data_IF_474204378045
#
_entry.id   IF_474204378045
#
_cell.length_a   1.000
_cell.length_b   1.000
_cell.length_c   1.000
_cell.angle_alpha   90.00
_cell.angle_beta   90.00
_cell.angle_gamma   90.00
#
_symmetry.space_group_name_H-M   'P 1'
#
loop_
_entity.id
_entity.type
_entity.pdbx_description
1 polymer ?
#
# COMPACT_ATOMS: atom_id res chain seq x y z
N UNK A 1 -27.53 50.64 -22.28
CA UNK A 1 -26.93 49.99 -21.45
C UNK A 1 -27.23 48.56 -20.98
N UNK A 2 -27.04 47.54 -21.87
CA UNK A 2 -27.87 46.29 -21.44
C UNK A 2 -26.90 45.23 -21.39
N UNK A 3 -26.14 45.23 -21.95
CA UNK A 3 -25.04 44.10 -22.98
C UNK A 3 -23.99 43.43 -21.50
N UNK A 4 -23.85 43.75 -20.69
CA UNK A 4 -23.38 43.85 -19.61
C UNK A 4 -23.17 42.83 -18.90
N UNK A 5 -24.79 42.98 -18.45
CA UNK A 5 -25.03 41.95 -16.93
C UNK A 5 -25.32 40.19 -18.15
N UNK A 6 -25.26 39.81 -19.35
CA UNK A 6 -25.54 38.54 -19.57
C UNK A 6 -24.44 38.00 -19.81
N UNK A 7 -23.36 38.57 -19.95
CA UNK A 7 -21.40 38.13 -20.41
C UNK A 7 -21.25 37.39 -19.04
N UNK A 8 -21.77 38.49 -17.75
CA UNK A 8 -21.29 38.72 -16.15
C UNK A 8 -22.00 36.54 -15.98
N UNK A 9 -23.03 36.63 -16.30
CA UNK A 9 -24.20 35.06 -15.48
C UNK A 9 -23.53 33.69 -16.72
N UNK A 10 -23.52 33.90 -17.85
CA UNK A 10 -22.82 33.26 -18.63
C UNK A 10 -21.30 32.76 -18.15
N UNK A 11 -20.75 33.45 -17.82
CA UNK A 11 -18.71 33.66 -17.70
C UNK A 11 -19.09 32.71 -16.17
N UNK A 12 -20.18 33.16 -15.32
CA UNK A 12 -20.25 32.51 -14.11
C UNK A 12 -20.51 31.13 -13.91
N UNK A 13 -21.38 30.90 -15.02
CA UNK A 13 -22.04 29.66 -15.01
C UNK A 13 -21.03 28.40 -15.82
N UNK A 14 -19.86 29.17 -16.23
CA UNK A 14 -18.72 28.42 -17.21
C UNK A 14 -17.88 27.95 -16.24
N UNK A 15 -17.38 29.23 -15.45
CA UNK A 15 -16.63 28.73 -14.58
C UNK A 15 -17.37 27.79 -13.60
N UNK A 16 -18.55 28.02 -13.28
CA UNK A 16 -19.03 26.95 -12.23
C UNK A 16 -18.93 25.13 -12.88
N UNK A 17 -19.00 24.91 -14.43
CA UNK A 17 -18.70 23.79 -14.78
C UNK A 17 -17.32 23.24 -15.11
N UNK A 18 -16.27 24.39 -14.68
CA UNK A 18 -15.33 23.95 -15.29
C UNK A 18 -14.30 23.23 -13.94
N UNK A 19 -14.93 23.83 -12.73
CA UNK A 19 -14.34 23.49 -11.16
C UNK A 19 -15.27 22.24 -10.45
N UNK A 20 -16.29 21.45 -11.23
CA UNK A 20 -17.30 20.48 -10.66
C UNK A 20 -16.00 19.10 -11.44
N UNK A 21 -14.82 19.39 -11.71
CA UNK A 21 -14.35 18.38 -12.19
C UNK A 21 -12.87 17.99 -11.19
N UNK A 22 -12.86 18.04 -9.89
CA UNK A 22 -11.86 17.72 -9.16
C UNK A 22 -11.66 16.62 -8.55
N UNK A 23 -12.63 16.06 -8.66
CA UNK A 23 -12.84 14.35 -8.22
C UNK A 23 -12.45 13.39 -9.36
N UNK A 24 -11.22 13.53 -9.54
CA UNK A 24 -10.44 12.67 -11.12
C UNK A 24 -9.36 13.05 -11.08
N UNK A 25 -8.92 11.23 -11.04
CA UNK A 25 -7.85 10.56 -10.95
C UNK A 25 -6.86 10.20 -9.68
N UNK A 26 -7.33 9.63 -9.18
CA UNK A 26 -6.23 9.21 -8.14
C UNK A 26 -6.59 7.57 -8.23
N UNK A 27 -5.65 7.01 -8.80
CA UNK A 27 -5.61 5.60 -9.45
C UNK A 27 -5.15 4.71 -8.15
N UNK A 28 -6.37 3.89 -7.94
CA UNK A 28 -6.45 2.72 -6.52
C UNK A 28 -6.13 1.38 -7.50
N UNK A 29 -4.93 1.15 -7.26
CA UNK A 29 -4.56 -0.39 -7.59
C UNK A 29 -4.12 -1.55 -6.69
N UNK A 30 -4.30 -2.60 -7.62
CA UNK A 30 -4.02 -4.16 -6.57
C UNK A 30 -2.86 -5.36 -6.97
N UNK A 31 -1.95 -5.31 -6.52
CA UNK A 31 -1.23 -6.44 -6.92
C UNK A 31 -1.25 -7.64 -6.13
N UNK A 32 -1.84 -9.15 -6.64
CA UNK A 32 -1.80 -10.07 -6.43
C UNK A 32 -0.37 -10.11 -5.41
N UNK A 33 -0.45 -10.71 -3.75
CA UNK A 33 0.60 -11.43 -3.17
C UNK A 33 0.40 -13.16 -4.02
N UNK A 34 -0.49 -13.43 -2.41
CA UNK A 34 -0.94 -14.79 -3.04
C UNK A 34 -2.34 -14.71 -2.17
N UNK A 35 -3.38 -15.82 -2.47
CA UNK A 35 -5.06 -16.31 -1.83
C UNK A 35 -5.59 -14.54 -2.14
N UNK A 36 -5.71 -13.97 -0.97
CA UNK A 36 -6.33 -13.17 -0.57
C UNK A 36 -5.75 -11.86 -0.21
N UNK A 37 -4.35 -11.81 -0.28
CA UNK A 37 -3.25 -10.96 -0.32
C UNK A 37 -2.70 -10.48 -0.88
N UNK A 38 -2.76 -8.91 -0.93
CA UNK A 38 -2.66 -8.09 -2.09
C UNK A 38 -1.90 -7.10 -1.92
N UNK A 39 -0.45 -6.27 -2.39
CA UNK A 39 -0.12 -4.74 -2.52
C UNK A 39 -1.37 -3.80 -3.31
N UNK A 40 -1.63 -3.07 -1.95
CA UNK A 40 -2.73 -2.11 -2.71
C UNK A 40 -1.89 -0.63 -2.05
N UNK A 41 -2.94 0.33 -3.19
CA UNK A 41 -2.63 1.94 -2.54
C UNK A 41 -4.56 2.58 -3.21
N UNK A 42 -4.23 3.68 -1.82
CA UNK A 42 -5.56 4.59 -2.54
C UNK A 42 -4.61 6.12 -2.66
N UNK A 43 -5.37 6.85 -3.59
CA UNK A 43 -4.68 8.13 -3.76
C UNK A 43 -3.36 8.21 -4.37
N UNK A 44 -2.51 7.55 -4.02
CA UNK A 44 -0.92 7.95 -3.83
C UNK A 44 -0.31 6.41 -3.67
N UNK A 45 0.66 6.08 -4.47
CA UNK A 45 1.70 5.10 -4.63
C UNK A 45 2.32 5.09 -3.25
N UNK A 46 2.68 6.54 -2.84
CA UNK A 46 3.26 6.57 -1.05
C UNK A 46 2.41 5.99 -0.23
N UNK A 47 1.07 5.69 -0.38
CA UNK A 47 0.24 4.82 0.79
C UNK A 47 0.00 3.62 0.31
N UNK A 48 0.99 2.80 -0.23
CA UNK A 48 0.80 1.46 -0.68
C UNK A 48 1.17 0.19 0.45
N UNK A 49 0.36 -0.59 0.92
CA UNK A 49 0.27 -1.14 1.85
C UNK A 49 -0.20 -2.88 1.39
N UNK A 50 0.05 -3.49 2.26
CA UNK A 50 -0.46 -4.87 2.33
C UNK A 50 -1.69 -5.03 3.16
N UNK A 51 -2.64 -5.39 1.88
CA UNK A 51 -4.02 -5.57 2.51
C UNK A 51 -4.55 -6.70 2.08
N UNK A 52 -5.61 -7.28 3.03
CA UNK A 52 -6.34 -8.58 2.91
C UNK A 52 -7.74 -8.35 2.15
N UNK A 53 -8.16 -9.13 1.51
CA UNK A 53 -9.48 -8.81 0.40
C UNK A 53 -10.14 -9.95 1.07
N UNK A 54 -11.55 -9.18 1.59
CA UNK A 54 -12.54 -9.93 2.00
C UNK A 54 -13.65 -10.60 0.89
N UNK A 55 -13.79 -9.69 -0.11
CA UNK A 55 -14.98 -9.19 -1.03
C UNK A 55 -14.63 -8.79 -2.00
N UNK A 56 -15.57 -8.14 -3.27
CA UNK A 56 -15.21 -7.59 -4.21
C UNK A 56 -14.60 -6.12 -3.77
N UNK A 57 -15.40 -5.16 -2.96
CA UNK A 57 -15.07 -4.04 -2.59
C UNK A 57 -14.48 -3.84 -1.26
N UNK A 58 -14.29 -4.80 -0.94
CA UNK A 58 -13.53 -4.91 0.89
C UNK A 58 -12.12 -5.25 1.50
N UNK A 59 -11.03 -4.13 1.28
CA UNK A 59 -10.32 -4.45 2.17
C UNK A 59 -9.73 -3.88 3.30
N UNK A 60 -8.98 -4.46 4.36
CA UNK A 60 -8.36 -4.59 5.35
C UNK A 60 -6.83 -4.58 5.09
N UNK A 61 -6.15 -3.54 5.93
CA UNK A 61 -4.29 -2.85 5.62
C UNK A 61 -4.48 -3.66 6.61
N UNK A 62 -3.02 -4.80 6.59
CA UNK A 62 -2.52 -5.60 7.60
C UNK A 62 -1.04 -4.84 7.94
N UNK A 63 -0.74 -4.05 6.66
CA UNK A 63 0.71 -3.35 6.73
C UNK A 63 0.71 -2.34 6.11
N UNK A 64 0.67 -1.37 6.90
CA UNK A 64 0.10 0.52 6.40
C UNK A 64 1.35 0.86 6.00
N UNK A 65 1.86 1.93 5.47
CA UNK A 65 3.11 2.73 5.11
C UNK A 65 3.35 2.01 4.39
N UNK A 66 4.68 3.07 3.03
CA UNK A 66 5.26 2.73 1.85
C UNK A 66 5.59 1.46 1.85
N UNK A 67 4.85 0.28 1.67
CA UNK A 67 5.50 -1.11 1.39
C UNK A 67 6.14 -1.19 -0.36
N UNK A 68 7.45 -1.11 -0.68
CA UNK A 68 8.29 -1.11 -1.20
C UNK A 68 8.81 -2.75 -2.37
N UNK A 69 8.85 -3.72 -1.12
CA UNK A 69 9.29 -4.82 -1.71
C UNK A 69 8.51 -6.05 -0.93
N UNK A 70 7.52 -6.72 -1.61
CA UNK A 70 7.50 -8.12 -1.31
C UNK A 70 7.66 -9.63 -1.47
N UNK A 71 7.79 -10.67 -0.90
CA UNK A 71 8.40 -11.96 -1.40
C UNK A 71 6.71 -12.84 -0.71
N UNK A 72 6.58 -14.10 -0.96
CA UNK A 72 5.80 -15.10 -0.69
C UNK A 72 6.34 -16.60 -0.99
N UNK A 73 5.53 -17.57 0.12
CA UNK A 73 5.72 -18.33 -0.25
C UNK A 73 4.08 -19.58 0.20
N UNK A 74 3.97 -20.56 0.30
CA UNK A 74 2.65 -21.10 1.19
C UNK A 74 2.69 -20.79 2.64
N UNK A 75 3.03 -20.46 3.17
CA UNK A 75 3.12 -20.66 4.76
C UNK A 75 3.53 -18.88 5.30
N UNK A 76 4.42 -18.00 4.43
CA UNK A 76 4.29 -17.07 4.89
C UNK A 76 4.86 -15.97 3.59
N UNK A 77 4.29 -14.56 4.35
CA UNK A 77 4.67 -13.28 3.37
C UNK A 77 5.61 -12.41 4.14
N UNK A 78 6.76 -11.89 3.34
CA UNK A 78 7.55 -11.27 3.64
C UNK A 78 7.86 -9.57 3.19
N UNK A 79 8.46 -8.73 3.64
CA UNK A 79 7.57 -6.94 3.29
C UNK A 79 8.97 -6.35 3.88
N UNK A 80 9.31 -5.72 2.92
CA UNK A 80 9.83 -4.23 3.59
C UNK A 80 9.29 -3.18 3.21
N UNK A 81 9.36 -2.19 4.18
CA UNK A 81 8.39 -1.25 4.95
C UNK A 81 9.71 0.40 4.66
N UNK A 82 8.92 1.23 4.41
CA UNK A 82 9.88 2.75 4.88
C UNK A 82 8.65 3.64 5.23
N UNK A 83 9.14 4.52 5.91
CA UNK A 83 8.47 5.53 5.76
C UNK A 83 8.11 6.38 5.02
N UNK A 84 6.94 7.17 4.05
CA UNK A 84 6.63 7.13 2.90
C UNK A 84 7.63 8.64 2.38
N UNK A 85 8.44 9.49 3.37
CA UNK A 85 8.90 10.45 3.19
C UNK A 85 10.25 10.45 3.81
N UNK A 86 10.99 9.49 4.62
CA UNK A 86 12.24 9.29 4.93
C UNK A 86 13.27 9.07 3.73
N UNK A 87 13.94 10.28 3.47
CA UNK A 87 15.19 10.17 2.42
C UNK A 87 16.34 9.16 3.08
N UNK A 88 16.00 8.46 4.30
CA UNK A 88 17.30 7.55 4.65
C UNK A 88 17.05 6.07 4.29
N UNK A 89 17.51 5.80 3.70
CA UNK A 89 17.65 4.50 3.22
C UNK A 89 17.39 3.40 4.29
N UNK A 90 18.28 3.54 5.25
CA UNK A 90 18.46 2.87 6.83
C UNK A 90 16.96 2.74 7.27
N UNK A 91 16.29 3.48 6.97
CA UNK A 91 14.89 3.13 7.77
C UNK A 91 14.52 1.84 7.44
N UNK A 92 14.85 1.72 6.46
CA UNK A 92 14.39 0.16 6.16
C UNK A 92 13.98 -0.98 7.30
N UNK A 93 12.60 -1.13 6.99
CA UNK A 93 11.52 -2.32 8.12
C UNK A 93 11.35 -3.59 7.54
N UNK A 94 11.65 -4.95 8.01
CA UNK A 94 11.27 -5.84 7.39
C UNK A 94 10.22 -6.61 8.35
N UNK A 95 9.33 -6.69 8.10
CA UNK A 95 8.00 -8.12 8.63
C UNK A 95 8.11 -9.07 7.93
N UNK A 96 7.78 -9.81 8.91
CA UNK A 96 7.03 -11.53 8.35
C UNK A 96 5.35 -11.88 8.80
N UNK A 97 4.89 -11.91 7.62
CA UNK A 97 3.10 -12.91 8.21
C UNK A 97 3.32 -14.04 8.08
N UNK A 98 2.80 -14.71 9.35
CA UNK A 98 2.59 -16.06 9.01
C UNK A 98 1.32 -16.23 8.69
N UNK A 99 1.37 -17.11 7.77
CA UNK A 99 -0.46 -17.35 7.00
C UNK A 99 -1.15 -18.48 7.59
N UNK A 100 -0.31 -18.99 8.19
CA UNK A 100 -1.01 -20.32 8.61
C UNK A 100 -1.52 -19.94 10.36
N UNK A 101 -0.95 -18.70 10.92
CA UNK A 101 -1.48 -18.26 12.22
C UNK A 101 -2.34 -17.31 11.90
N UNK A 102 -2.54 -16.31 10.67
CA UNK A 102 -3.54 -15.66 10.44
C UNK A 102 -4.97 -16.21 10.21
N UNK A 103 -5.92 -16.59 11.21
CA UNK A 103 -7.21 -16.75 11.13
C UNK A 103 -8.03 -15.51 11.02
N UNK A 104 -7.95 -14.65 10.17
CA UNK A 104 -8.60 -13.30 10.18
C UNK A 104 -7.51 -11.70 10.57
N UNK A 105 -7.75 -11.61 11.64
CA UNK A 105 -7.02 -9.85 12.64
C UNK A 105 -5.90 -10.38 13.41
N UNK A 106 -5.49 -11.56 13.21
CA UNK A 106 -4.82 -12.04 14.56
C UNK A 106 -3.44 -11.33 14.03
N UNK A 107 -3.48 -10.46 15.33
CA UNK A 107 -2.02 -9.58 15.26
C UNK A 107 -0.30 -10.35 15.69
N UNK A 108 -0.51 -11.47 16.04
CA UNK A 108 0.12 -12.04 16.75
C UNK A 108 0.99 -13.14 15.23
N UNK A 109 0.01 -13.21 14.28
CA UNK A 109 0.55 -13.03 13.32
C UNK A 109 1.92 -12.68 12.65
N UNK A 110 2.09 -11.30 12.89
CA UNK A 110 2.70 -10.62 12.38
C UNK A 110 3.96 -10.51 13.01
N UNK A 111 5.14 -10.74 12.39
CA UNK A 111 6.84 -10.72 13.11
C UNK A 111 6.96 -9.06 12.69
N UNK A 112 7.43 -8.06 12.82
CA UNK A 112 8.16 -6.87 12.59
C UNK A 112 7.18 -5.56 13.70
N UNK A 113 7.61 -3.83 13.32
CA UNK A 113 9.17 -4.38 12.50
C UNK A 113 10.07 -4.35 12.70
N UNK A 114 11.16 -5.36 11.77
CA UNK A 114 12.48 -5.16 12.41
C UNK A 114 13.69 -4.73 11.38
N UNK A 115 15.21 -4.92 12.14
CA UNK A 115 16.05 -4.38 11.07
C UNK A 115 16.61 -5.82 10.52
N UNK A 116 17.31 -5.31 9.51
CA UNK A 116 17.93 -6.66 8.95
C UNK A 116 18.44 -8.05 9.40
N UNK A 117 18.97 -7.67 10.61
CA UNK A 117 19.70 -9.10 11.19
C UNK A 117 18.42 -9.84 12.30
N UNK A 118 17.64 -8.90 12.62
CA UNK A 118 16.33 -9.55 13.37
C UNK A 118 15.67 -9.99 12.42
N UNK A 119 15.17 -9.51 11.50
CA UNK A 119 14.83 -10.23 10.19
C UNK A 119 15.52 -11.40 10.09
N UNK A 120 16.69 -11.40 9.40
CA UNK A 120 17.19 -12.92 9.06
C UNK A 120 17.30 -13.84 10.29
N UNK A 121 17.60 -13.08 11.30
CA UNK A 121 17.51 -14.12 12.84
C UNK A 121 15.96 -15.01 13.27
N UNK A 122 14.76 -14.09 12.91
CA UNK A 122 13.30 -14.33 12.96
C UNK A 122 13.15 -15.69 11.72
N UNK A 123 13.55 -15.23 10.83
CA UNK A 123 13.30 -16.19 9.22
C UNK A 123 13.81 -17.23 9.53
N UNK A 124 15.01 -17.68 10.21
CA UNK A 124 16.40 -18.83 10.27
C UNK A 124 15.22 -19.44 11.54
N UNK A 125 14.53 -18.39 12.39
CA UNK A 125 13.67 -19.27 13.72
C UNK A 125 12.39 -19.98 13.11
N UNK A 126 11.39 -19.65 11.99
CA UNK A 126 10.64 -19.73 11.09
C UNK A 126 11.38 -20.84 10.43
N UNK A 127 12.22 -21.53 9.96
CA UNK A 127 12.51 -22.35 9.38
C UNK A 127 12.13 -21.49 7.26
N UNK A 128 12.29 -20.27 7.61
CA UNK A 128 11.89 -20.18 6.14
C UNK A 128 13.24 -19.69 5.30
N UNK A 129 13.00 -20.73 4.34
CA UNK A 129 13.71 -20.74 3.49
C UNK A 129 14.44 -19.87 2.50
N UNK A 130 15.44 -20.14 1.78
CA UNK A 130 15.79 -18.31 0.79
C UNK A 130 14.50 -17.64 0.31
N UNK A 131 14.09 -16.92 0.77
CA UNK A 131 12.54 -16.08 0.22
C UNK A 131 13.02 -15.33 -0.37
N UNK A 132 12.88 -15.01 -1.62
CA UNK A 132 13.26 -13.68 -2.74
C UNK A 132 12.41 -12.91 -2.14
N UNK A 133 12.31 -11.51 -2.57
CA UNK A 133 11.09 -10.47 -2.90
C UNK A 133 11.29 -10.57 -4.15
N UNK A 134 10.16 -10.59 -4.64
CA UNK A 134 9.87 -10.96 -6.13
C UNK A 134 8.70 -9.77 -6.60
N UNK A 135 8.25 -9.22 -5.45
CA UNK A 135 7.53 -8.01 -5.83
C UNK A 135 7.99 -6.88 -5.47
N UNK A 136 9.03 -6.03 -6.40
CA UNK A 136 9.53 -4.99 -5.96
C UNK A 136 9.30 -3.61 -7.05
N UNK A 137 8.96 -2.75 -5.79
CA UNK A 137 8.83 -1.19 -6.55
C UNK A 137 9.77 -0.23 -6.19
N UNK A 138 9.52 0.53 -6.61
CA UNK A 138 10.58 1.95 -6.61
C UNK A 138 10.56 2.26 -5.13
N UNK A 139 11.74 1.95 -4.65
CA UNK A 139 12.65 2.34 -3.46
C UNK A 139 11.60 4.01 -2.76
N UNK A 140 11.98 4.83 -3.70
CA UNK A 140 11.33 6.16 -3.29
C UNK A 140 9.48 6.45 -4.04
N UNK A 141 8.67 6.64 -3.21
CA UNK A 141 7.68 6.89 -4.31
C UNK A 141 7.20 8.01 -5.09
#
# INVERSE_FOLDING_TARGET
>A
MIKTFRITKLTLILIGILTLNSCWNNPSEHDLITGNYYVGWNDMVSNRAIVYKYDSNSYEGILSSYVYAVGHNTDFIIAKQKYPFSDDLSDTKYFIIDLNKRLGRDKDAIYGPMNKMEFDKKSKQLNISELKFDQVYNENP
#
